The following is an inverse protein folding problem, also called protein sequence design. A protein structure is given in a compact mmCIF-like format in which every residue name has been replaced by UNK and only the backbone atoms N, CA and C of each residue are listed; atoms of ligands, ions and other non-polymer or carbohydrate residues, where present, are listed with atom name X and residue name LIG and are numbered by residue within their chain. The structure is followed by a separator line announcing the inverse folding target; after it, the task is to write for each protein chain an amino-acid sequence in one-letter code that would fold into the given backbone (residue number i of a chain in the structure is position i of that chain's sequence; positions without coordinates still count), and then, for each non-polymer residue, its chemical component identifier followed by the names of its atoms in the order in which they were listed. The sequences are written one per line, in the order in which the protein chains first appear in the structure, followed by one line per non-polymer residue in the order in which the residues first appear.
data_IF_121445589994
#
_entry.id   IF_121445589994
#
_cell.length_a   1.000
_cell.length_b   1.000
_cell.length_c   1.000
_cell.angle_alpha   90.00
_cell.angle_beta   90.00
_cell.angle_gamma   90.00
#
_symmetry.space_group_name_H-M   'P 1'
#
loop_
_entity.id
_entity.type
_entity.pdbx_description
1 polymer ?
#
# COMPACT_ATOMS: atom_id res chain seq x y z
N UNK A 1 -3.38 7.66 -22.94
CA UNK A 1 -2.07 7.28 -22.88
C UNK A 1 -2.46 6.22 -24.00
N UNK A 2 -1.20 6.23 -25.24
CA UNK A 2 -1.38 6.13 -26.77
C UNK A 2 -0.90 4.55 -26.51
N UNK A 3 -0.65 3.83 -25.20
CA UNK A 3 0.33 2.02 -25.35
C UNK A 3 1.75 2.25 -26.50
N UNK A 4 2.34 3.52 -26.32
CA UNK A 4 3.43 3.14 -27.14
C UNK A 4 4.70 3.23 -26.15
N UNK A 5 4.35 2.66 -24.55
CA UNK A 5 5.29 2.26 -23.75
C UNK A 5 5.88 3.71 -22.81
N UNK A 6 4.96 4.82 -22.81
CA UNK A 6 4.78 5.61 -21.95
C UNK A 6 3.62 5.54 -20.94
N UNK A 7 4.46 5.73 -20.02
CA UNK A 7 3.50 5.51 -18.38
C UNK A 7 2.40 6.52 -18.64
N UNK A 8 1.70 5.32 -18.09
CA UNK A 8 -0.20 5.97 -18.32
C UNK A 8 -0.86 5.78 -17.03
N UNK A 9 -0.87 7.25 -16.56
CA UNK A 9 -1.10 7.67 -15.06
C UNK A 9 -2.47 7.21 -14.78
N UNK A 10 -2.87 5.94 -14.36
CA UNK A 10 -4.16 5.65 -14.44
C UNK A 10 -4.69 6.22 -12.61
N UNK A 11 -3.53 6.59 -12.23
CA UNK A 11 -4.21 7.69 -10.84
C UNK A 11 -3.85 9.08 -10.91
N UNK A 12 -4.55 10.34 -11.35
CA UNK A 12 -3.43 11.17 -10.93
C UNK A 12 -4.27 11.72 -9.84
N UNK A 13 -3.31 12.80 -9.30
CA UNK A 13 -3.92 13.39 -7.48
C UNK A 13 -5.72 14.40 -8.12
N UNK A 14 -6.12 13.62 -7.55
CA UNK A 14 -7.55 14.53 -7.16
C UNK A 14 -7.88 15.49 -6.30
N UNK A 15 -8.05 16.93 -6.54
CA UNK A 15 -8.67 17.74 -5.18
C UNK A 15 -9.27 17.26 -4.10
N UNK A 16 -8.80 17.06 -3.28
CA UNK A 16 -9.46 16.43 -1.95
C UNK A 16 -10.69 16.71 -1.65
N UNK A 17 -11.18 18.27 -1.91
CA UNK A 17 -13.03 19.02 -1.85
C UNK A 17 -13.78 18.34 -2.87
N UNK A 18 -13.08 17.78 -4.31
CA UNK A 18 -13.94 17.43 -5.21
C UNK A 18 -14.97 16.15 -5.13
N UNK A 19 -14.20 15.02 -4.32
CA UNK A 19 -14.53 13.87 -4.25
C UNK A 19 -15.37 13.39 -2.59
N UNK A 20 -16.70 13.43 -3.19
CA UNK A 20 -17.69 13.01 -1.98
C UNK A 20 -17.34 11.52 -2.01
N UNK A 21 -17.07 11.02 -0.48
CA UNK A 21 -17.30 9.39 -0.46
C UNK A 21 -15.95 8.60 -0.58
N UNK A 22 -15.87 7.46 -0.75
CA UNK A 22 -14.70 6.89 -0.64
C UNK A 22 -13.83 6.26 -1.64
N UNK A 23 -13.62 7.82 -2.66
CA UNK A 23 -12.89 7.52 -3.66
C UNK A 23 -12.18 8.87 -4.14
N UNK A 24 -11.63 9.70 -3.18
CA UNK A 24 -10.65 10.44 -3.30
C UNK A 24 -9.33 10.93 -2.64
N UNK A 25 -8.67 12.21 -3.39
CA UNK A 25 -7.39 12.06 -2.61
C UNK A 25 -6.32 11.56 -3.78
N UNK A 26 -5.22 11.20 -2.82
CA UNK A 26 -4.25 10.58 -3.67
C UNK A 26 -4.04 8.73 -3.62
N UNK A 27 -4.54 8.13 -4.35
CA UNK A 27 -4.44 6.60 -4.17
C UNK A 27 -3.82 5.83 -3.92
N UNK A 28 -3.63 4.93 -2.97
CA UNK A 28 -1.78 4.39 -3.01
C UNK A 28 -1.63 3.63 -4.20
N UNK A 29 -0.16 3.85 -4.09
CA UNK A 29 0.77 3.10 -5.39
C UNK A 29 1.57 2.32 -4.76
N UNK A 30 2.61 1.34 -5.76
CA UNK A 30 3.39 0.85 -5.20
C UNK A 30 4.88 1.64 -4.94
N UNK A 31 5.36 1.67 -4.15
CA UNK A 31 6.82 2.63 -3.64
C UNK A 31 8.38 1.92 -4.41
N UNK A 32 8.91 2.59 -5.70
CA UNK A 32 9.78 1.91 -6.48
C UNK A 32 11.18 2.56 -5.58
N UNK A 33 10.71 3.35 -4.50
CA UNK A 33 12.01 3.35 -3.32
C UNK A 33 12.54 1.64 -2.48
N UNK A 34 11.76 1.52 -2.56
CA UNK A 34 11.23 -0.03 -1.44
C UNK A 34 12.30 -0.79 -1.97
N UNK A 35 12.57 -1.02 -3.13
CA UNK A 35 13.31 -2.02 -3.77
C UNK A 35 14.23 -1.59 -5.37
N UNK A 36 14.99 -2.49 -5.56
CA UNK A 36 15.92 -2.09 -6.18
C UNK A 36 15.83 -3.10 -7.14
N UNK A 37 15.76 -2.41 -8.52
CA UNK A 37 15.77 -3.88 -9.85
C UNK A 37 14.28 -3.92 -10.86
N UNK A 38 13.48 -4.08 -9.78
CA UNK A 38 11.97 -3.97 -10.72
C UNK A 38 11.46 -3.14 -11.18
N UNK A 39 11.18 -3.21 -12.48
CA UNK A 39 10.22 -1.97 -13.01
C UNK A 39 8.99 -1.23 -12.42
N UNK A 40 8.48 -0.26 -12.42
CA UNK A 40 7.53 -0.21 -12.14
C UNK A 40 7.35 1.18 -13.71
N UNK A 41 5.36 0.64 -13.56
CA UNK A 41 4.87 1.40 -14.64
C UNK A 41 3.66 1.67 -14.34
N UNK A 42 2.56 2.00 -15.04
CA UNK A 42 1.13 2.35 -15.02
C UNK A 42 0.89 3.39 -13.93
N UNK A 43 2.12 4.96 -13.47
CA UNK A 43 1.92 5.60 -12.06
C UNK A 43 2.15 4.63 -11.28
N UNK A 44 3.28 3.72 -10.78
CA UNK A 44 3.77 2.71 -10.25
C UNK A 44 2.20 1.62 -9.72
N UNK A 45 1.70 1.61 -10.46
CA UNK A 45 0.51 0.68 -10.46
C UNK A 45 0.57 -0.67 -10.83
N UNK A 46 1.37 -1.08 -11.58
CA UNK A 46 2.57 -2.16 -12.17
C UNK A 46 3.25 -2.30 -11.50
N UNK A 47 4.29 -3.63 -11.20
CA UNK A 47 5.38 -3.72 -10.88
C UNK A 47 5.52 -5.18 -11.49
N UNK A 48 7.03 -4.93 -11.89
CA UNK A 48 7.34 -6.48 -12.83
C UNK A 48 8.85 -6.54 -12.54
N UNK A 49 9.17 -7.64 -11.86
CA UNK A 49 10.77 -8.12 -11.67
C UNK A 49 11.10 -8.95 -13.02
N UNK A 50 11.54 -7.93 -14.22
CA UNK A 50 12.18 -8.55 -15.87
C UNK A 50 13.49 -9.31 -15.67
N UNK A 51 14.10 -9.40 -14.53
CA UNK A 51 15.48 -9.46 -13.96
C UNK A 51 15.62 -10.93 -14.73
N UNK A 52 16.69 -10.99 -15.21
CA UNK A 52 17.96 -11.81 -15.78
C UNK A 52 19.00 -11.93 -14.93
N UNK A 53 19.15 -11.54 -13.83
CA UNK A 53 19.91 -11.54 -12.54
C UNK A 53 19.47 -12.37 -11.88
N UNK A 54 20.62 -12.11 -10.70
CA UNK A 54 20.93 -13.58 -9.77
C UNK A 54 19.43 -13.92 -8.82
N UNK A 55 19.09 -14.79 -8.98
CA UNK A 55 18.23 -15.28 -8.03
C UNK A 55 17.81 -14.11 -7.14
N UNK A 56 16.83 -13.29 -7.43
CA UNK A 56 15.98 -12.57 -5.78
C UNK A 56 15.04 -12.07 -5.97
N UNK A 57 14.26 -12.27 -4.81
CA UNK A 57 13.23 -11.91 -4.06
C UNK A 57 13.43 -10.56 -4.56
N UNK A 58 12.37 -9.35 -4.74
CA UNK A 58 12.62 -8.28 -4.44
C UNK A 58 11.03 -8.22 -3.44
N UNK A 59 11.08 -7.23 -2.37
CA UNK A 59 9.98 -6.86 -1.44
C UNK A 59 9.82 -5.66 -1.75
N UNK A 60 8.02 -5.38 -2.17
CA UNK A 60 8.15 -3.81 -2.82
C UNK A 60 6.59 -3.54 -1.78
N UNK A 61 7.05 -2.39 -1.02
CA UNK A 61 6.25 -1.81 -0.53
C UNK A 61 5.22 -1.03 -0.40
N UNK A 62 4.03 -0.78 -0.42
CA UNK A 62 3.30 0.02 -0.98
C UNK A 62 3.32 1.79 -0.26
N UNK A 63 3.24 2.55 -0.76
CA UNK A 63 3.03 3.89 -0.88
C UNK A 63 2.53 4.35 0.65
N UNK A 64 1.18 4.22 0.74
CA UNK A 64 0.55 4.05 2.21
C UNK A 64 0.79 3.18 3.09
N UNK A 65 1.25 3.46 4.46
CA UNK A 65 0.99 2.56 5.77
C UNK A 65 -0.58 2.95 6.34
N UNK A 66 -0.83 2.38 7.16
CA UNK A 66 -2.63 1.99 7.87
C UNK A 66 -2.03 1.25 9.55
N UNK A 67 -3.09 1.73 10.53
CA UNK A 67 -2.76 0.63 11.70
C UNK A 67 -4.30 0.80 12.23
N UNK A 68 -5.38 1.25 11.57
CA UNK A 68 -6.24 1.09 12.13
C UNK A 68 -7.66 0.85 10.38
N UNK A 69 -8.60 0.39 10.98
CA UNK A 69 -9.50 0.66 9.60
C UNK A 69 -9.94 -0.55 8.73
N UNK A 70 -10.43 -0.55 7.81
CA UNK A 70 -11.45 -1.73 7.72
C UNK A 70 -10.60 -1.00 5.24
N UNK A 71 -10.09 -1.82 4.87
CA UNK A 71 -9.65 -1.57 3.74
C UNK A 71 -9.17 -2.83 2.58
N UNK A 72 -9.87 -2.32 1.45
CA UNK A 72 -9.58 -3.25 0.58
C UNK A 72 -9.59 -3.04 -1.13
N UNK A 73 -8.07 -4.06 -1.55
CA UNK A 73 -7.77 -4.03 -2.87
C UNK A 73 -7.57 -5.19 -3.93
N UNK A 74 -7.88 -4.92 -5.02
CA UNK A 74 -7.66 -6.09 -6.46
C UNK A 74 -6.38 -5.77 -6.57
N UNK A 75 -5.97 -6.74 -7.06
CA UNK A 75 -4.50 -7.33 -7.99
C UNK A 75 -4.61 -8.14 -8.74
N UNK A 76 -4.31 -7.49 -10.19
CA UNK A 76 -4.10 -8.79 -11.48
C UNK A 76 -3.05 -9.54 -11.50
N UNK A 77 -2.91 -10.90 -11.47
CA UNK A 77 -1.93 -11.13 -11.84
C UNK A 77 -1.48 -11.31 -13.71
N UNK A 78 0.21 -11.53 -13.69
CA UNK A 78 0.25 -11.48 -15.60
C UNK A 78 1.27 -12.22 -15.76
N UNK A 79 0.96 -12.81 -16.34
CA UNK A 79 1.52 -14.02 -16.42
C UNK A 79 1.17 -15.57 -15.99
N UNK A 80 1.95 -16.46 -15.90
CA UNK A 80 2.09 -18.05 -15.07
C UNK A 80 2.62 -17.54 -13.74
N UNK A 81 2.29 -18.13 -12.69
CA UNK A 81 3.02 -17.45 -11.41
C UNK A 81 3.56 -19.12 -10.89
N UNK A 82 5.13 -18.86 -11.27
CA UNK A 82 5.78 -19.93 -11.14
C UNK A 82 6.76 -20.01 -9.83
N UNK A 83 6.10 -19.84 -8.98
CA UNK A 83 5.69 -19.57 -7.29
C UNK A 83 7.18 -18.46 -7.04
N UNK A 84 6.27 -17.44 -7.51
CA UNK A 84 7.96 -16.28 -7.49
C UNK A 84 6.92 -15.15 -6.99
N UNK A 85 5.73 -15.47 -6.60
CA UNK A 85 5.03 -14.10 -6.05
C UNK A 85 3.94 -14.34 -4.55
N UNK A 86 4.55 -13.47 -3.93
CA UNK A 86 3.97 -13.18 -2.73
C UNK A 86 3.37 -11.87 -2.47
N UNK A 87 1.58 -12.15 -2.03
CA UNK A 87 1.07 -10.51 -1.80
C UNK A 87 0.65 -10.42 0.01
N UNK A 88 0.58 -9.65 0.25
CA UNK A 88 0.60 -9.41 1.56
C UNK A 88 0.38 -8.19 2.22
N UNK A 89 0.91 -8.45 3.96
CA UNK A 89 1.16 -7.12 4.63
C UNK A 89 2.34 -7.28 5.44
N UNK A 90 3.06 -6.11 5.28
CA UNK A 90 4.06 -6.30 6.13
C UNK A 90 4.39 -5.17 7.61
N UNK A 91 4.95 -5.47 8.32
CA UNK A 91 4.74 -4.48 9.66
C UNK A 91 5.41 -3.49 9.60
N UNK A 92 5.56 -2.02 10.32
CA UNK A 92 6.64 -1.20 9.97
C UNK A 92 6.52 -0.32 11.43
N UNK A 93 7.70 -0.14 11.71
CA UNK A 93 8.87 -0.26 11.58
C UNK A 93 9.91 -1.36 11.47
N UNK A 94 9.13 -2.50 11.87
CA UNK A 94 9.59 -3.61 12.77
C UNK A 94 10.62 -4.30 11.66
N UNK A 95 9.97 -4.35 10.31
CA UNK A 95 10.38 -5.51 9.25
C UNK A 95 11.25 -4.23 8.21
N UNK A 96 11.50 -3.04 8.51
CA UNK A 96 11.97 -2.27 7.10
C UNK A 96 13.26 -2.54 6.10
N UNK A 97 13.59 -3.45 7.15
CA UNK A 97 15.22 -3.55 6.60
C UNK A 97 14.57 -4.88 5.39
N UNK A 98 13.52 -5.77 5.32
CA UNK A 98 12.66 -6.16 4.43
C UNK A 98 12.41 -5.18 2.74
N UNK A 99 12.86 -4.12 3.38
CA UNK A 99 12.13 -3.25 1.68
C UNK A 99 13.99 -2.15 1.24
N UNK A 100 15.13 -2.89 2.01
CA UNK A 100 16.45 -2.08 1.96
C UNK A 100 16.43 -2.27 0.30
N UNK A 101 16.83 -1.40 -0.49
CA UNK A 101 16.90 -2.04 -2.06
C UNK A 101 18.99 -2.18 -2.20
N UNK A 102 19.81 -1.59 -0.90
CA UNK A 102 20.47 -2.51 -1.15
C UNK A 102 21.21 -3.70 -0.66
N UNK A 103 19.88 -4.80 -0.06
CA UNK A 103 20.09 -5.87 0.32
C UNK A 103 19.13 -6.86 -0.94
N UNK A 104 20.13 -7.19 -1.85
CA UNK A 104 19.48 -8.17 -2.79
C UNK A 104 20.04 -9.44 -2.18
N UNK A 105 18.81 -9.90 -2.42
CA UNK A 105 18.26 -11.61 -2.25
C UNK A 105 17.25 -11.86 -0.84
N UNK A 106 16.55 -13.02 -1.12
CA UNK A 106 15.63 -13.45 -0.42
C UNK A 106 14.77 -12.73 0.51
N UNK A 107 14.23 -11.43 0.20
CA UNK A 107 13.63 -10.91 1.14
C UNK A 107 12.21 -10.80 0.51
N UNK A 108 10.93 -11.17 1.06
CA UNK A 108 9.76 -11.43 0.44
C UNK A 108 8.69 -11.24 1.49
N UNK A 109 7.18 -10.21 1.34
CA UNK A 109 6.48 -10.46 2.31
C UNK A 109 5.89 -12.18 2.59
N UNK A 110 5.71 -12.51 4.14
CA UNK A 110 5.43 -13.49 4.86
C UNK A 110 6.78 -14.30 5.16
N UNK A 111 8.08 -13.69 4.96
CA UNK A 111 9.28 -13.83 5.38
C UNK A 111 9.21 -14.16 6.60
N UNK A 112 8.89 -13.03 7.61
CA UNK A 112 9.32 -12.86 8.89
C UNK A 112 8.05 -12.87 9.58
N UNK A 113 7.81 -13.12 10.84
CA UNK A 113 6.62 -12.94 11.89
C UNK A 113 6.27 -11.80 11.86
N UNK A 114 6.44 -10.87 11.53
CA UNK A 114 5.67 -9.19 11.13
C UNK A 114 5.20 -9.56 9.87
N UNK A 115 5.09 -10.05 9.07
CA UNK A 115 4.37 -10.11 7.34
C UNK A 115 3.64 -11.19 7.03
N UNK A 116 2.78 -10.98 6.42
CA UNK A 116 1.47 -12.24 6.54
C UNK A 116 1.37 -12.00 4.57
N UNK A 117 1.37 -13.27 4.00
CA UNK A 117 1.10 -13.18 2.37
C UNK A 117 0.31 -14.30 2.16
N UNK A 118 -0.17 -14.12 1.12
CA UNK A 118 -0.58 -15.12 0.03
C UNK A 118 0.04 -15.46 -0.74
N UNK A 119 0.90 -17.10 -0.99
CA UNK A 119 1.62 -17.47 -2.05
C UNK A 119 0.57 -17.69 -3.35
N UNK A 120 0.74 -17.04 -4.52
CA UNK A 120 -0.38 -17.24 -5.41
C UNK A 120 0.47 -18.35 -5.79
N UNK A 121 1.01 -19.00 -5.88
CA UNK A 121 1.49 -20.36 -6.33
C UNK A 121 0.64 -21.26 -6.15
N UNK A 122 0.47 -21.43 -5.10
CA UNK A 122 -0.58 -22.33 -4.19
C UNK A 122 -1.75 -22.18 -3.47
N UNK A 123 -2.03 -20.98 -3.64
CA UNK A 123 -2.89 -20.22 -2.72
C UNK A 123 -2.67 -20.67 -0.96
N UNK A 124 -1.60 -21.46 -0.70
CA UNK A 124 -1.43 -20.82 0.95
C UNK A 124 -1.20 -19.83 1.44
N UNK A 125 -1.55 -19.41 2.60
CA UNK A 125 -1.11 -18.51 3.59
C UNK A 125 0.12 -18.57 3.71
N UNK A 126 0.56 -17.09 3.93
CA UNK A 126 2.68 -17.69 4.67
C UNK A 126 2.64 -16.42 5.71
N UNK A 127 3.42 -16.82 6.69
CA UNK A 127 4.11 -16.07 7.78
C UNK A 127 5.17 -16.89 8.59
N UNK A 128 6.07 -15.93 8.83
CA UNK A 128 7.28 -16.60 9.33
C UNK A 128 8.12 -17.52 8.73
N UNK A 129 7.71 -17.51 7.03
CA UNK A 129 8.45 -18.54 6.29
C UNK A 129 7.91 -19.65 6.44
N UNK A 130 6.69 -19.84 6.56
CA UNK A 130 5.70 -21.07 6.82
C UNK A 130 4.66 -20.67 6.37
N UNK A 131 4.27 -22.32 4.75
CA UNK A 131 3.09 -22.13 4.34
C UNK A 131 1.92 -22.81 5.26
N UNK A 132 0.62 -22.78 5.07
CA UNK A 132 0.02 -23.44 5.54
C UNK A 132 -1.29 -22.97 4.72
N UNK A 133 -2.45 -24.89 4.15
CA UNK A 133 -3.40 -24.52 3.88
C UNK A 133 -4.32 -23.22 3.99
N UNK A 134 -4.74 -22.60 2.83
CA UNK A 134 -5.69 -21.29 2.66
C UNK A 134 -6.64 -21.27 1.61
N UNK A 135 -6.36 -21.59 0.59
CA UNK A 135 -6.88 -21.29 -0.95
C UNK A 135 -6.46 -22.02 -2.25
N UNK A 136 -6.35 -21.47 -3.50
CA UNK A 136 -5.98 -22.40 -4.46
C UNK A 136 -4.96 -21.23 -4.87
N UNK A 137 -4.13 -21.80 -6.13
CA UNK A 137 -2.64 -21.06 -6.46
C UNK A 137 -4.02 -19.84 -7.37
N UNK A 138 -3.19 -19.09 -8.35
CA UNK A 138 -2.75 -18.10 -9.08
C UNK A 138 -2.75 -18.65 -10.55
N UNK A 139 -3.54 -18.32 -11.68
CA UNK A 139 -3.48 -18.57 -13.00
C UNK A 139 -3.03 -17.14 -13.86
N UNK A 140 -2.75 -16.88 -14.97
CA UNK A 140 -2.46 -15.43 -15.59
C UNK A 140 -4.12 -15.15 -15.72
N UNK A 141 -3.76 -13.46 -15.34
CA UNK A 141 -5.10 -12.64 -15.52
C UNK A 141 -6.17 -12.81 -14.09
N UNK A 142 -5.83 -14.31 -13.15
CA UNK A 142 -6.83 -14.22 -12.09
C UNK A 142 -6.74 -13.04 -11.32
N UNK A 143 -7.78 -12.19 -11.01
CA UNK A 143 -7.99 -11.05 -9.60
C UNK A 143 -7.73 -11.76 -8.17
N UNK A 144 -6.87 -11.51 -7.83
CA UNK A 144 -7.25 -11.66 -6.19
C UNK A 144 -7.22 -10.24 -5.60
N UNK A 145 -8.42 -10.83 -4.81
CA UNK A 145 -8.99 -10.11 -3.46
C UNK A 145 -8.62 -9.68 -2.37
N UNK A 146 -8.24 -8.90 -1.55
CA UNK A 146 -7.51 -8.72 -0.19
C UNK A 146 -8.27 -7.63 0.68
N UNK A 147 -9.02 -7.84 1.75
CA UNK A 147 -9.26 -7.23 2.56
C UNK A 147 -9.04 -7.33 4.01
N UNK A 148 -8.12 -6.08 4.62
CA UNK A 148 -7.83 -5.90 5.93
C UNK A 148 -8.62 -5.04 6.70
N UNK A 149 -8.94 -5.87 7.69
CA UNK A 149 -9.53 -5.00 8.91
C UNK A 149 -8.41 -5.03 9.89
N UNK A 150 -8.01 -3.96 10.28
CA UNK A 150 -7.11 -3.56 11.46
C UNK A 150 -7.98 -2.96 12.56
N UNK A 151 -9.37 -3.03 12.39
CA UNK A 151 -9.60 -2.84 13.80
C UNK A 151 -10.19 -3.72 14.63
N UNK A 152 -10.58 -5.09 13.55
CA UNK A 152 -10.63 -6.62 14.21
C UNK A 152 -9.38 -7.17 14.24
N UNK A 153 -8.01 -6.84 13.82
CA UNK A 153 -7.12 -7.35 13.25
C UNK A 153 -7.08 -8.60 12.34
N UNK A 154 -7.54 -8.46 10.96
CA UNK A 154 -7.98 -9.49 10.54
C UNK A 154 -7.17 -9.32 9.21
N UNK A 155 -7.18 -10.39 8.30
CA UNK A 155 -6.94 -10.16 6.83
C UNK A 155 -7.48 -11.73 6.18
N UNK A 156 -8.15 -11.09 4.86
CA UNK A 156 -8.54 -12.41 4.02
C UNK A 156 -7.96 -11.87 2.51
N UNK A 157 -7.83 -13.12 1.64
CA UNK A 157 -7.76 -13.07 0.46
C UNK A 157 -8.69 -13.56 -0.22
N UNK A 158 -9.09 -13.37 -1.45
CA UNK A 158 -9.79 -13.92 -2.60
C UNK A 158 -9.51 -14.49 -4.35
N UNK A 159 -10.28 -14.91 -4.64
CA UNK A 159 -9.96 -15.24 -6.37
C UNK A 159 -11.09 -15.26 -6.80
N UNK A 160 -11.16 -14.27 -7.80
CA UNK A 160 -12.53 -13.99 -9.06
C UNK A 160 -13.35 -14.13 -8.28
N UNK A 161 -13.62 -13.15 -7.20
CA UNK A 161 -15.26 -13.10 -6.49
C UNK A 161 -15.61 -14.41 -5.62
N UNK A 162 -14.60 -14.96 -5.06
CA UNK A 162 -14.50 -16.14 -4.18
C UNK A 162 -13.48 -15.74 -2.97
N UNK A 163 -14.11 -15.66 -1.77
CA UNK A 163 -13.24 -15.56 -0.58
C UNK A 163 -12.34 -17.26 -0.27
N UNK A 164 -11.04 -16.84 0.09
CA UNK A 164 -10.70 -18.27 0.20
C UNK A 164 -10.95 -18.80 1.95
N UNK A 165 -10.64 -20.14 2.14
CA UNK A 165 -11.52 -20.66 3.22
C UNK A 165 -12.29 -20.51 3.72
N UNK A 166 -13.67 -19.61 2.81
CA UNK A 166 -14.93 -20.04 3.02
C UNK A 166 -14.95 -18.51 4.22
N UNK A 167 -13.83 -17.74 3.32
CA UNK A 167 -13.95 -16.57 4.52
C UNK A 167 -15.19 -15.42 4.16
N UNK A 168 -15.46 -14.71 5.10
CA UNK A 168 -16.52 -13.47 5.01
C UNK A 168 -15.73 -12.13 5.82
N UNK A 169 -15.44 -11.35 5.04
CA UNK A 169 -15.15 -9.80 5.36
C UNK A 169 -15.86 -9.16 6.22
N UNK A 170 -17.01 -9.26 6.08
CA UNK A 170 -18.29 -8.65 6.48
C UNK A 170 -18.33 -9.09 7.61
N UNK A 171 -18.74 -10.40 8.22
CA UNK A 171 -19.06 -11.25 9.18
C UNK A 171 -18.08 -11.42 10.43
N UNK A 172 -16.54 -11.01 9.55
CA UNK A 172 -15.15 -11.63 10.36
C UNK A 172 -14.80 -12.57 10.41
N UNK A 173 -15.78 -13.83 9.57
CA UNK A 173 -15.71 -15.15 9.83
C UNK A 173 -14.42 -15.32 9.00
N UNK A 174 -13.35 -16.28 9.16
CA UNK A 174 -12.49 -17.42 8.77
C UNK A 174 -11.26 -16.39 8.13
N UNK A 175 -11.30 -16.14 8.56
CA UNK A 175 -9.74 -14.82 8.45
C UNK A 175 -8.61 -15.88 7.67
N UNK A 176 -7.55 -15.26 7.16
CA UNK A 176 -6.21 -16.03 7.19
C UNK A 176 -5.39 -16.21 8.32
N UNK A 177 -5.58 -14.70 8.64
CA UNK A 177 -4.79 -14.71 10.02
C UNK A 177 -5.99 -13.44 11.18
N UNK A 178 -5.35 -13.58 12.25
CA UNK A 178 -6.02 -12.71 12.89
C UNK A 178 -5.01 -12.41 13.59
N UNK A 179 -5.39 -11.49 15.04
CA UNK A 179 -4.41 -10.88 16.09
C UNK A 179 -3.20 -10.08 15.23
N UNK A 180 -3.70 -9.54 13.82
CA UNK A 180 -2.94 -8.45 13.64
C UNK A 180 -2.60 -7.15 14.48
N UNK A 181 -1.73 -6.37 14.60
CA UNK A 181 -1.70 -5.19 15.22
C UNK A 181 -0.32 -4.52 15.29
N UNK A 182 -0.41 -3.22 14.86
CA UNK A 182 0.46 -2.35 14.43
C UNK A 182 0.12 -1.24 13.14
N UNK A 183 1.36 -1.02 12.74
CA UNK A 183 1.14 -0.56 11.34
C UNK A 183 1.74 -1.26 10.32
N UNK A 184 0.75 -1.16 9.08
CA UNK A 184 1.78 -2.08 7.93
C UNK A 184 1.56 -1.54 7.28
N UNK A 185 2.22 -1.67 5.94
CA UNK A 185 2.02 -1.49 4.81
C UNK A 185 1.32 -2.68 3.59
N UNK A 186 0.69 -2.57 2.13
CA UNK A 186 0.78 -3.69 1.93
C UNK A 186 1.99 -4.23 0.88
N UNK A 187 2.22 -5.04 0.84
CA UNK A 187 3.59 -5.50 0.26
C UNK A 187 3.40 -7.07 -1.05
N UNK A 188 4.52 -7.09 -1.51
CA UNK A 188 4.10 -7.76 -2.51
C UNK A 188 5.95 -8.16 -2.54
N UNK A 189 6.04 -9.50 -2.37
CA UNK A 189 7.40 -10.20 -2.70
C UNK A 189 7.24 -10.83 -4.17
N UNK A 190 8.26 -10.85 -5.15
CA UNK A 190 8.29 -10.48 -6.36
C UNK A 190 9.60 -11.37 -6.91
N UNK A 191 9.76 -12.40 -7.77
CA UNK A 191 10.68 -13.04 -8.02
C UNK A 191 10.85 -12.72 -9.91
N UNK A 192 11.77 -13.40 -10.00
CA UNK A 192 12.04 -13.19 -11.44
C UNK A 192 11.14 -13.60 -12.63
N UNK A 193 10.82 -12.76 -13.27
CA UNK A 193 9.64 -13.03 -14.60
C UNK A 193 8.06 -12.54 -13.93
N UNK A 194 8.08 -12.48 -13.09
CA UNK A 194 7.47 -11.99 -12.09
C UNK A 194 6.71 -10.81 -12.42
N UNK A 195 5.00 -10.32 -12.49
CA UNK A 195 4.57 -8.99 -12.55
C UNK A 195 3.05 -9.30 -12.11
N UNK A 196 2.72 -8.12 -11.20
CA UNK A 196 1.39 -7.58 -10.67
C UNK A 196 0.85 -6.41 -11.25
N UNK A 197 -0.15 -6.24 -11.11
CA UNK A 197 -1.09 -5.08 -11.57
C UNK A 197 -1.98 -4.58 -10.00
N UNK A 198 -2.51 -3.18 -10.05
CA UNK A 198 -2.79 -3.26 -8.57
C UNK A 198 -3.89 -2.15 -9.00
N UNK A 199 -5.11 -2.59 -8.26
CA UNK A 199 -6.20 -1.63 -7.91
C UNK A 199 -6.60 -0.74 -6.53
N UNK A 200 -6.12 -0.11 -6.26
CA UNK A 200 -6.54 0.87 -5.04
C UNK A 200 -7.77 1.14 -4.83
N UNK A 201 -8.48 1.23 -5.45
CA UNK A 201 -9.58 1.72 -5.57
C UNK A 201 -9.53 3.34 -6.71
N UNK A 202 -8.55 3.48 -7.34
CA UNK A 202 -8.61 4.84 -8.54
C UNK A 202 -9.56 3.71 -9.62
N UNK A 203 -9.80 2.83 -9.84
CA UNK A 203 -11.03 2.22 -10.84
C UNK A 203 -11.61 1.48 -9.79
N UNK A 204 -13.27 1.24 -10.45
CA UNK A 204 -14.01 0.19 -10.06
C UNK A 204 -13.56 -1.00 -9.93
N UNK A 205 -13.98 -1.23 -8.63
CA UNK A 205 -13.39 -2.70 -8.22
C UNK A 205 -14.52 -3.62 -8.98
N UNK A 206 -13.51 -4.99 -9.32
CA UNK A 206 -14.34 -6.07 -9.79
C UNK A 206 -15.51 -6.34 -9.27
N UNK A 207 -14.77 -6.93 -7.99
CA UNK A 207 -15.73 -8.00 -6.88
C UNK A 207 -15.95 -6.58 -5.53
N UNK A 208 -17.47 -6.65 -5.53
CA UNK A 208 -17.52 -6.13 -3.63
C UNK A 208 -18.67 -6.91 -3.13
N UNK A 209 -18.90 -8.01 -3.26
CA UNK A 209 -18.80 -8.90 -2.28
C UNK A 209 -18.64 -9.16 -0.70
N UNK A 210 -19.12 -9.07 -0.11
CA UNK A 210 -18.67 -9.11 1.43
C UNK A 210 -17.79 -8.52 2.12
N UNK A 211 -17.67 -7.10 1.53
CA UNK A 211 -16.72 -5.92 1.83
C UNK A 211 -17.45 -4.62 2.30
N UNK A 212 -18.42 -5.07 2.86
CA UNK A 212 -19.38 -3.31 3.47
C UNK A 212 -18.56 -3.09 4.46
N UNK A 213 -18.05 -1.88 4.36
CA UNK A 213 -17.56 -0.87 5.29
C UNK A 213 -16.16 -1.27 5.02
N UNK A 214 -15.35 -1.82 4.19
CA UNK A 214 -13.91 -1.82 3.60
C UNK A 214 -14.15 -0.60 2.90
N UNK A 215 -13.10 0.18 2.65
CA UNK A 215 -12.49 1.35 1.91
C UNK A 215 -11.44 1.23 0.93
N UNK A 216 -11.15 1.92 -0.07
CA UNK A 216 -10.53 2.43 -1.03
C UNK A 216 -8.94 2.69 -0.19
N UNK A 217 -7.92 2.33 -0.22
CA UNK A 217 -6.55 3.04 0.26
C UNK A 217 -6.31 3.75 -0.33
N UNK A 218 -6.91 5.45 -0.11
CA UNK A 218 -6.30 6.60 -0.51
C UNK A 218 -6.32 7.49 0.86
N UNK A 219 -5.62 8.72 0.50
CA UNK A 219 -5.56 10.29 1.82
C UNK A 219 -6.71 10.40 2.21
N UNK A 220 -8.03 10.54 1.26
CA UNK A 220 -9.21 11.17 1.80
C UNK A 220 -9.95 9.90 3.03
N UNK A 221 -9.62 8.82 2.76
CA UNK A 221 -9.42 7.83 3.52
C UNK A 221 -9.42 7.55 4.73
N UNK A 222 -8.20 7.73 4.99
CA UNK A 222 -7.33 7.85 6.23
C UNK A 222 -7.66 8.58 6.97
N UNK A 223 -7.58 8.71 8.49
CA UNK A 223 -7.53 8.98 9.57
C UNK A 223 -7.08 10.64 9.45
N UNK A 224 -8.06 11.24 9.85
CA UNK A 224 -7.97 12.83 9.74
C UNK A 224 -6.27 12.79 10.87
N UNK A 225 -5.85 13.95 10.36
CA UNK A 225 -4.68 14.87 11.00
C UNK A 225 -4.68 15.26 12.49
N UNK A 226 -3.99 15.02 13.63
CA UNK A 226 -4.86 15.29 14.71
C UNK A 226 -4.72 16.93 15.17
N UNK A 227 -4.43 17.45 14.01
CA UNK A 227 -3.80 19.22 13.58
C UNK A 227 -4.44 19.52 12.75
N UNK A 228 -5.84 19.14 11.89
CA UNK A 228 -6.70 19.09 10.94
C UNK A 228 -6.70 20.88 10.57
N UNK A 229 -6.17 21.41 10.64
CA UNK A 229 -6.09 23.16 10.10
C UNK A 229 -4.66 23.38 10.48
N UNK A 230 -3.51 23.28 9.68
CA UNK A 230 -2.25 23.72 9.69
C UNK A 230 -1.94 24.95 9.92
N UNK A 231 -2.78 25.59 9.84
CA UNK A 231 -2.79 27.38 9.40
C UNK A 231 -2.65 28.00 11.72
N UNK A 232 -3.51 27.20 12.36
CA UNK A 232 -3.20 27.08 13.56
C UNK A 232 -1.81 26.70 14.24
N UNK A 233 -0.74 25.84 13.45
CA UNK A 233 0.16 25.49 14.30
C UNK A 233 1.60 25.97 13.34
N UNK A 234 1.23 26.42 12.34
CA UNK A 234 2.64 27.08 11.36
C UNK A 234 1.98 28.52 10.70
N UNK A 235 3.10 29.35 10.57
CA UNK A 235 2.16 30.38 10.02
C UNK A 235 3.92 30.99 9.26
N UNK A 236 3.44 31.32 7.79
CA UNK A 236 4.91 32.08 7.42
C UNK A 236 4.73 33.97 7.22
N UNK A 237 5.71 34.43 7.90
CA UNK A 237 5.40 35.72 7.62
C UNK A 237 6.26 36.97 7.12
N UNK A 238 6.35 37.58 5.51
CA UNK A 238 7.25 37.82 4.99
C UNK A 238 7.34 39.48 5.59
N UNK A 239 8.42 40.15 5.83
CA UNK A 239 8.88 41.64 6.03
C UNK A 239 10.08 42.02 5.70
N UNK A 240 10.12 43.74 5.30
CA UNK A 240 11.20 44.13 5.23
C UNK A 240 11.68 44.72 6.03
N UNK A 241 13.54 44.15 6.18
CA UNK A 241 14.15 44.42 7.60
C UNK A 241 14.63 46.34 7.04
N UNK A 242 14.73 46.73 8.49
CA UNK A 242 14.87 48.41 8.49
C UNK A 242 16.27 48.81 9.49
N UNK A 243 16.96 47.85 9.99
CA UNK A 243 17.95 47.38 10.69
C UNK A 243 17.68 47.51 12.48
N UNK A 244 16.24 47.74 12.68
CA UNK A 244 16.04 48.01 14.01
C UNK A 244 15.11 46.23 14.58
N UNK A 245 14.81 46.89 15.61
CA UNK A 245 14.07 45.96 16.35
C UNK A 245 12.51 45.91 15.44
N UNK A 246 11.66 44.35 15.13
CA UNK A 246 10.63 44.42 14.59
C UNK A 246 9.84 43.78 15.22
N UNK A 247 8.80 44.05 15.15
CA UNK A 247 7.38 42.99 15.79
C UNK A 247 6.20 42.35 15.19
N UNK A 248 6.51 41.12 14.48
CA UNK A 248 5.47 40.11 13.76
C UNK A 248 4.19 40.44 14.63
N UNK A 249 3.05 41.08 13.76
CA UNK A 249 2.24 40.55 14.47
C UNK A 249 0.94 39.95 13.38
N UNK A 250 -0.23 39.24 13.71
CA UNK A 250 -0.73 38.80 12.39
C UNK A 250 -0.76 37.36 12.54
N UNK A 251 -0.05 36.34 13.47
CA UNK A 251 0.00 35.05 13.62
C UNK A 251 -1.20 34.90 13.89
N UNK A 252 -1.68 33.69 13.66
CA UNK A 252 -2.84 32.95 14.34
C UNK A 252 -2.66 32.07 15.53
N UNK A 253 -1.24 31.63 15.97
CA UNK A 253 -0.81 30.97 16.91
C UNK A 253 -0.05 31.99 17.81
N UNK A 254 0.75 31.51 19.06
CA UNK A 254 2.23 31.99 19.73
C UNK A 254 2.94 30.68 19.23
N UNK A 255 4.15 31.37 18.34
CA UNK A 255 4.92 30.32 17.70
C UNK A 255 5.94 30.29 19.10
N UNK A 256 6.28 28.53 19.42
CA UNK A 256 7.35 27.85 20.13
C UNK A 256 8.71 27.84 19.37
N UNK A 257 8.65 28.27 18.26
CA UNK A 257 9.64 27.93 16.92
C UNK A 257 9.87 29.17 16.04
N UNK A 258 10.70 29.85 16.28
CA UNK A 258 10.78 30.94 14.98
C UNK A 258 11.63 30.59 14.02
N UNK A 259 11.99 30.58 12.78
CA UNK A 259 13.07 30.19 11.76
C UNK A 259 13.23 31.72 11.06
N UNK A 260 14.09 32.36 11.19
CA UNK A 260 14.27 33.17 10.36
C UNK A 260 14.97 33.26 9.37
N UNK A 261 14.72 33.99 8.08
CA UNK A 261 16.09 33.52 6.47
C UNK A 261 16.23 34.71 5.76
N UNK A 262 16.66 35.32 5.65
CA UNK A 262 17.23 36.69 4.50
C UNK A 262 16.86 35.63 3.15
N UNK A 263 16.26 36.62 2.64
CA UNK A 263 16.14 36.27 0.69
C UNK A 263 17.51 36.41 -0.32
#
# INVERSE_FOLDING_TARGET
ADGSGVDSLLDSPTNYSADSGNNGGNYCTWNPLSANGPTFSQGNLTVENSGSGPSGWRNIASTIAVSSGKWYAEFDTVGSQNGGLFLGIQKVPEDNDQFNPGTLSNNFVGKTANSYALNCFNGSKRTNNSDSGYGSGMSANDRIMMALDLDNGKIWWGKNGTWFGSGDPDSGTNAAFTGLSGTFVFAVGISAGEKINSNWGQRAFAYSNNISGFKSLCTQNLADPTISDGSTAMDVSLWTGNGTNKTISGLSHSPDLAWVKAR
#
